data_IF_760916400910
#
_entry.id   IF_760916400910
#
_cell.length_a   1.000
_cell.length_b   1.000
_cell.length_c   1.000
_cell.angle_alpha   90.00
_cell.angle_beta   90.00
_cell.angle_gamma   90.00
#
_symmetry.space_group_name_H-M   'P 1'
#
loop_
_entity.id
_entity.type
_entity.pdbx_description
1 polymer ?
#
# COMPACT_ATOMS: atom_id res chain seq x y z
N UNK A 1 29.25 12.18 -6.50
CA UNK A 1 28.26 12.88 -5.59
C UNK A 1 28.16 12.17 -4.58
N UNK A 2 28.11 12.30 -3.10
CA UNK A 2 27.50 11.14 -2.28
C UNK A 2 25.77 10.49 -2.71
N UNK A 3 25.33 9.39 -2.55
CA UNK A 3 24.53 8.92 -2.46
C UNK A 3 23.73 8.91 -1.02
N UNK A 4 22.72 9.96 -0.73
CA UNK A 4 22.49 9.86 0.28
C UNK A 4 21.72 8.78 1.05
N UNK A 5 21.03 8.01 0.40
CA UNK A 5 20.02 6.39 0.54
C UNK A 5 21.37 5.51 1.03
N UNK A 6 22.33 5.63 0.05
CA UNK A 6 23.54 4.51 0.45
C UNK A 6 24.30 5.09 1.74
N UNK A 7 24.62 6.14 2.21
CA UNK A 7 24.97 6.83 3.08
C UNK A 7 23.97 6.58 4.30
N UNK A 8 22.94 6.67 4.31
CA UNK A 8 22.15 6.10 5.24
C UNK A 8 21.61 4.90 6.11
N UNK A 9 21.43 4.11 4.76
CA UNK A 9 22.21 2.71 4.73
C UNK A 9 23.37 2.12 5.40
N UNK A 10 23.99 2.66 5.32
CA UNK A 10 25.43 2.34 5.65
C UNK A 10 25.88 2.34 7.30
N UNK A 11 25.50 3.74 7.12
CA UNK A 11 25.31 4.10 8.68
C UNK A 11 24.29 3.19 9.92
N UNK A 12 23.20 2.64 9.35
CA UNK A 12 22.15 2.02 9.65
C UNK A 12 21.37 3.13 10.46
N UNK A 13 21.18 4.64 9.79
CA UNK A 13 20.53 5.69 10.51
C UNK A 13 18.80 5.93 9.86
N UNK A 14 18.54 4.96 10.73
CA UNK A 14 16.96 4.96 10.60
C UNK A 14 16.35 6.00 10.26
N UNK A 15 16.17 7.00 11.33
CA UNK A 15 16.01 8.47 11.06
C UNK A 15 16.02 9.37 9.76
N UNK A 16 17.29 9.10 9.49
CA UNK A 16 17.36 10.01 8.20
C UNK A 16 16.85 9.03 6.88
N UNK A 17 16.79 7.65 6.80
CA UNK A 17 16.12 7.38 5.95
C UNK A 17 14.29 7.48 5.80
N UNK A 18 13.92 7.38 7.25
CA UNK A 18 11.84 8.04 7.11
C UNK A 18 11.97 9.87 6.60
N UNK A 19 12.77 10.53 6.74
CA UNK A 19 13.15 11.61 6.34
C UNK A 19 13.96 11.90 4.83
N UNK A 20 14.29 10.59 3.93
CA UNK A 20 14.56 10.87 2.81
C UNK A 20 13.15 10.25 1.86
N UNK A 21 12.91 9.23 2.54
CA UNK A 21 10.68 8.81 2.28
C UNK A 21 10.21 10.24 1.86
N UNK A 22 9.91 10.60 2.94
CA UNK A 22 9.40 11.55 3.18
C UNK A 22 9.56 12.65 1.63
N UNK A 23 10.56 12.96 1.59
CA UNK A 23 11.73 14.22 0.78
C UNK A 23 11.30 13.68 -0.58
N UNK A 24 11.63 12.25 -0.93
CA UNK A 24 11.26 11.68 -2.42
C UNK A 24 9.87 11.51 -2.96
N UNK A 25 9.23 11.20 -1.73
CA UNK A 25 7.40 11.46 -1.95
C UNK A 25 7.01 12.39 -2.64
N UNK A 26 7.84 13.13 -1.30
CA UNK A 26 7.20 14.99 -1.83
C UNK A 26 7.35 15.37 -2.97
N UNK A 27 8.80 14.75 -3.81
CA UNK A 27 9.35 15.35 -5.09
C UNK A 27 8.79 14.50 -6.04
N UNK A 28 7.66 13.03 -5.30
CA UNK A 28 7.73 12.22 -6.59
C UNK A 28 8.82 11.57 -7.35
N UNK A 29 9.93 11.38 -7.10
CA UNK A 29 11.25 10.44 -7.11
C UNK A 29 10.61 8.58 -6.48
N UNK A 30 9.43 8.45 -7.40
CA UNK A 30 9.51 6.78 -7.20
C UNK A 30 10.05 5.99 -6.84
N UNK A 31 11.03 5.85 -8.15
CA UNK A 31 11.74 4.72 -8.67
C UNK A 31 12.97 4.52 -7.21
N UNK A 32 13.49 6.23 -6.68
CA UNK A 32 14.16 6.21 -5.91
C UNK A 32 13.89 5.20 -4.51
N UNK A 33 12.54 5.84 -4.06
CA UNK A 33 11.78 5.38 -2.93
C UNK A 33 11.67 3.83 -3.18
N UNK A 34 11.69 2.85 -4.51
CA UNK A 34 11.91 1.40 -4.44
C UNK A 34 13.43 1.56 -4.35
N UNK A 35 14.08 1.97 -4.65
CA UNK A 35 15.75 1.90 -4.47
C UNK A 35 16.11 1.39 -2.95
N UNK A 36 15.58 2.73 -2.30
CA UNK A 36 15.70 2.72 -1.00
C UNK A 36 15.02 1.51 -0.03
N UNK A 37 13.48 1.17 -0.40
CA UNK A 37 13.52 0.04 -0.05
C UNK A 37 13.86 -0.90 -0.08
N UNK A 38 14.52 -1.67 -1.25
CA UNK A 38 15.38 -2.93 -1.75
C UNK A 38 16.52 -2.61 -1.02
N UNK A 39 17.35 -1.90 -0.87
CA UNK A 39 18.52 -0.81 -0.23
C UNK A 39 17.89 -1.53 1.19
N UNK A 40 16.85 -1.53 2.11
CA UNK A 40 16.75 -1.25 3.96
C UNK A 40 16.30 -2.63 3.99
N UNK A 41 15.61 -3.33 2.78
CA UNK A 41 15.39 -5.17 2.75
C UNK A 41 16.73 -5.54 3.43
N UNK A 42 17.62 -6.08 1.63
CA UNK A 42 19.14 -6.23 1.55
C UNK A 42 19.83 -5.77 3.09
N UNK A 43 19.54 -4.91 3.76
CA UNK A 43 20.65 -4.47 4.86
C UNK A 43 20.05 -5.47 5.88
N UNK A 44 19.33 -6.09 5.88
CA UNK A 44 19.12 -7.24 6.74
C UNK A 44 20.20 -8.11 6.71
N UNK A 45 20.69 -8.62 5.96
CA UNK A 45 21.69 -9.69 5.70
C UNK A 45 23.16 -8.85 6.22
N UNK A 46 23.14 -7.88 6.42
CA UNK A 46 24.74 -7.15 7.01
C UNK A 46 24.26 -7.25 8.74
N UNK A 47 22.93 -7.38 9.10
CA UNK A 47 22.57 -7.21 10.39
C UNK A 47 22.20 -6.17 11.03
N UNK A 48 21.81 -5.20 9.69
CA UNK A 48 21.00 -3.80 10.18
C UNK A 48 19.60 -3.95 10.17
N UNK A 49 18.88 -3.53 11.17
CA UNK A 49 17.78 -3.79 11.02
C UNK A 49 16.74 -2.39 10.73
N UNK A 50 17.28 -1.93 9.54
CA UNK A 50 16.64 -0.94 8.22
C UNK A 50 14.79 -1.81 7.82
N UNK A 51 14.62 -2.82 8.06
CA UNK A 51 13.20 -3.09 7.51
C UNK A 51 11.84 -2.13 8.20
N UNK A 52 11.99 -0.90 8.89
CA UNK A 52 10.92 -0.14 9.51
C UNK A 52 10.58 0.97 8.27
N UNK A 53 12.13 1.52 7.78
CA UNK A 53 12.58 2.21 7.00
C UNK A 53 11.61 1.70 5.17
N UNK A 54 12.28 -0.05 4.97
CA UNK A 54 11.17 -0.09 3.97
C UNK A 54 9.69 -0.62 4.01
N UNK A 55 9.08 -1.09 5.02
CA UNK A 55 7.61 -0.63 5.42
C UNK A 55 7.28 0.20 5.43
N UNK A 56 8.11 1.75 5.65
CA UNK A 56 7.44 2.65 5.74
C UNK A 56 7.27 3.45 3.98
N UNK A 57 8.33 3.02 3.31
CA UNK A 57 8.63 3.35 1.69
C UNK A 57 7.16 2.58 1.25
N UNK A 58 6.94 1.58 1.49
CA UNK A 58 5.94 0.20 0.95
C UNK A 58 4.59 1.37 0.75
N UNK A 59 4.25 1.83 2.39
CA UNK A 59 3.26 2.25 2.66
C UNK A 59 2.74 3.66 1.57
N UNK A 60 4.26 4.54 1.62
CA UNK A 60 3.91 5.41 0.89
C UNK A 60 3.92 5.58 -0.58
N UNK A 61 4.49 4.37 -1.06
CA UNK A 61 3.95 3.83 -2.56
C UNK A 61 2.64 3.18 -2.73
N UNK A 62 1.92 2.74 -1.74
CA UNK A 62 0.75 1.94 -1.78
C UNK A 62 -0.32 3.41 -1.55
N UNK A 63 0.36 4.38 -1.14
CA UNK A 63 -0.61 5.31 -0.90
C UNK A 63 -0.81 6.06 -1.51
N UNK A 64 0.71 6.57 -2.29
CA UNK A 64 0.81 8.34 -3.05
C UNK A 64 1.73 7.90 -4.37
N UNK A 65 1.92 6.89 -4.87
CA UNK A 65 2.78 6.42 -6.10
C UNK A 65 1.57 5.99 -7.12
N UNK A 66 2.29 6.55 -8.38
CA UNK A 66 1.00 5.53 -9.58
C UNK A 66 0.94 4.53 -9.18
N UNK A 67 0.21 3.41 -10.04
CA UNK A 67 -0.23 2.43 -10.05
C UNK A 67 0.71 1.23 -10.40
N UNK A 68 1.18 1.66 -11.33
CA UNK A 68 3.02 1.22 -11.89
C UNK A 68 3.67 0.60 -10.42
N UNK A 69 4.00 1.47 -9.25
CA UNK A 69 4.35 1.50 -8.10
C UNK A 69 3.68 0.97 -6.90
N UNK A 70 2.34 1.14 -6.75
CA UNK A 70 1.54 0.73 -5.76
C UNK A 70 1.62 -0.65 -5.44
N UNK A 71 0.72 -0.65 -7.14
CA UNK A 71 0.40 -2.79 -7.43
C UNK A 71 1.57 -3.62 -6.58
N UNK A 72 2.77 -3.28 -7.26
CA UNK A 72 3.48 -4.12 -7.00
C UNK A 72 4.17 -4.34 -5.73
N UNK A 73 3.63 -3.70 -4.31
CA UNK A 73 3.83 -3.61 -2.79
C UNK A 73 2.51 -4.20 -1.83
N UNK A 74 1.40 -4.33 -2.83
CA UNK A 74 0.48 -4.82 -2.79
C UNK A 74 0.60 -6.72 -2.57
N UNK A 75 1.11 -6.95 -1.73
CA UNK A 75 2.01 -8.46 -1.28
C UNK A 75 0.62 -8.80 0.17
N UNK A 76 0.47 -10.16 0.46
CA UNK A 76 -0.38 -11.02 1.68
C UNK A 76 0.42 -10.53 2.80
N UNK A 77 2.01 -10.57 3.11
CA UNK A 77 2.47 -9.76 4.15
C UNK A 77 3.02 -8.69 4.15
N UNK A 78 2.67 -7.63 3.32
CA UNK A 78 3.00 -6.04 3.36
C UNK A 78 1.81 -5.60 4.10
N UNK A 79 2.98 -4.45 4.96
CA UNK A 79 2.14 -3.47 5.66
C UNK A 79 1.81 -4.35 7.39
N UNK A 80 2.27 -4.91 7.45
CA UNK A 80 2.27 -5.24 8.96
C UNK A 80 2.34 -4.65 10.28
N UNK A 81 2.68 -3.77 9.82
CA UNK A 81 3.16 -2.39 10.82
C UNK A 81 3.27 -1.08 10.05
N UNK A 82 2.22 -1.12 8.95
CA UNK A 82 1.71 0.21 8.41
C UNK A 82 0.10 0.62 9.07
N UNK A 83 -0.17 1.93 8.92
CA UNK A 83 -1.26 2.45 9.61
C UNK A 83 -2.07 1.80 9.19
N UNK A 84 -2.45 0.58 8.28
CA UNK A 84 -3.03 0.05 7.37
C UNK A 84 -2.79 -1.05 6.87
N UNK A 85 -3.23 -1.92 5.87
CA UNK A 85 -2.78 -3.43 5.12
C UNK A 85 -2.68 -2.90 4.12
N UNK A 86 -1.42 -2.98 3.15
CA UNK A 86 -1.36 -2.52 1.71
C UNK A 86 -2.55 -2.28 1.25
N UNK A 87 -3.11 -3.47 0.83
CA UNK A 87 -4.28 -3.52 -0.40
C UNK A 87 -5.36 -2.62 -0.08
N UNK A 88 -5.62 -2.10 1.56
CA UNK A 88 -7.04 -0.99 1.51
C UNK A 88 -6.14 0.40 1.45
N UNK A 89 -4.84 0.82 1.63
CA UNK A 89 -4.64 1.64 1.76
C UNK A 89 -4.06 2.31 0.20
N UNK A 90 -3.86 1.28 -1.16
CA UNK A 90 -3.77 1.62 -2.32
C UNK A 90 -5.13 1.94 -2.60
N UNK A 91 -6.17 0.79 -2.47
CA UNK A 91 -7.57 0.91 -2.81
C UNK A 91 -8.50 2.30 -2.54
N UNK A 92 -7.60 3.11 -0.81
CA UNK A 92 -7.72 4.29 -0.74
C UNK A 92 -7.84 5.20 -1.86
N UNK A 93 -6.75 5.03 -2.24
CA UNK A 93 -6.44 6.13 -3.19
C UNK A 93 -6.45 6.40 -4.60
N UNK A 94 -6.54 5.27 -5.11
CA UNK A 94 -7.18 4.40 -6.58
C UNK A 94 -8.43 3.65 -6.92
N UNK A 95 -8.18 4.20 -8.40
CA UNK A 95 -9.54 3.02 -8.76
C UNK A 95 -9.10 1.73 -9.02
N UNK A 96 -9.92 0.71 -9.16
CA UNK A 96 -9.68 -0.39 -9.61
C UNK A 96 -8.98 -0.69 -10.80
N UNK A 97 -9.53 -0.41 -12.04
CA UNK A 97 -9.26 -0.37 -13.81
C UNK A 97 -7.88 0.32 -13.86
N UNK A 98 -7.40 1.13 -12.51
CA UNK A 98 -6.01 1.53 -12.58
C UNK A 98 -4.93 0.63 -11.84
N UNK A 99 -5.14 -0.17 -10.73
CA UNK A 99 -4.38 -0.71 -9.87
C UNK A 99 -3.89 -2.21 -10.76
N UNK A 100 -5.36 -2.40 -11.37
CA UNK A 100 -5.23 -4.20 -11.43
C UNK A 100 -4.34 -4.83 -12.46
N UNK A 101 -3.80 -3.59 -13.40
CA UNK A 101 -2.73 -4.28 -14.55
C UNK A 101 -1.31 -4.52 -13.22
N UNK A 102 -1.33 -3.90 -12.74
CA UNK A 102 -0.23 -4.15 -11.61
C UNK A 102 -0.12 -4.56 -10.29
N UNK A 103 -1.53 -5.45 -9.82
CA UNK A 103 -1.04 -6.13 -8.49
C UNK A 103 -1.21 -7.35 -9.27
N UNK A 104 0.08 -7.70 -8.24
CA UNK A 104 0.28 -9.70 -8.10
C UNK A 104 -0.80 -10.29 -7.90
N UNK A 105 -0.79 -12.15 -8.37
CA UNK A 105 -1.87 -12.32 -8.36
C UNK A 105 -2.03 -13.06 -6.48
N UNK A 106 -3.09 -13.30 -6.16
CA UNK A 106 -3.30 -14.36 -5.24
C UNK A 106 -4.31 -13.17 -4.10
N UNK A 107 -4.46 -13.81 -2.63
CA UNK A 107 -5.42 -13.11 -2.07
C UNK A 107 -5.15 -11.75 -1.88
N UNK A 108 -4.59 -10.88 -1.88
CA UNK A 108 -4.11 -9.33 -1.68
C UNK A 108 -4.87 -8.76 -2.47
N UNK A 109 -4.80 -9.14 -4.28
CA UNK A 109 -5.41 -8.37 -4.74
C UNK A 109 -7.17 -8.69 -5.12
N UNK A 110 -7.78 -9.80 -4.64
CA UNK A 110 -9.06 -9.71 -4.32
C UNK A 110 -9.50 -8.81 -3.29
N UNK A 111 -8.53 -8.83 -2.13
CA UNK A 111 -8.91 -7.48 -1.02
C UNK A 111 -9.03 -6.21 -1.31
N UNK A 112 -8.17 -5.99 -2.49
CA UNK A 112 -8.09 -5.38 -3.03
C UNK A 112 -9.63 -4.58 -3.97
N UNK A 113 -10.04 -5.53 -4.71
CA UNK A 113 -10.80 -5.52 -5.76
C UNK A 113 -12.30 -5.37 -4.24
N UNK A 114 -12.44 -6.11 -3.50
CA UNK A 114 -13.25 -5.96 -2.39
C UNK A 114 -13.78 -4.53 -1.26
N UNK A 115 -12.00 -3.83 -1.05
CA UNK A 115 -11.69 -2.85 -0.86
C UNK A 115 -12.51 -1.42 -1.40
N UNK A 116 -11.82 -1.46 -2.96
CA UNK A 116 -13.41 -0.59 -4.23
C UNK A 116 -14.58 -0.86 -4.26
N UNK A 117 -14.74 -1.80 -4.14
CA UNK A 117 -16.41 -2.47 -3.72
C UNK A 117 -16.98 -1.60 -2.48
N UNK A 118 -16.80 -1.85 -1.48
CA UNK A 118 -16.81 -0.86 -0.17
C UNK A 118 -16.64 0.28 -0.36
N UNK A 119 -15.85 0.76 -1.89
CA UNK A 119 -15.93 2.21 -1.86
C UNK A 119 -16.98 2.71 -3.03
N UNK A 120 -17.50 1.88 -3.84
CA UNK A 120 -18.98 1.79 -4.20
C UNK A 120 -18.56 1.93 -5.73
N UNK A 121 -17.47 1.10 -5.97
CA UNK A 121 -17.09 0.39 -7.49
C UNK A 121 -18.27 -1.33 -7.60
N UNK A 122 -18.51 -1.26 -8.78
CA UNK A 122 -19.50 -2.45 -9.34
C UNK A 122 -18.10 -3.06 -10.50
N UNK A 123 -17.72 -4.18 -9.94
CA UNK A 123 -16.78 -4.83 -10.38
C UNK A 123 -17.05 -6.15 -10.63
N UNK A 124 -18.12 -6.33 -11.04
CA UNK A 124 -19.52 -7.42 -11.80
C UNK A 124 -18.90 -7.64 -13.52
N UNK A 125 -18.59 -9.12 -13.42
CA UNK A 125 -17.63 -9.39 -14.89
C UNK A 125 -16.60 -9.03 -15.14
N UNK A 126 -15.40 -8.39 -14.02
CA UNK A 126 -14.34 -9.03 -14.08
C UNK A 126 -13.75 -9.85 -13.41
N UNK A 127 -13.60 -10.78 -14.80
CA UNK A 127 -12.74 -12.30 -14.24
C UNK A 127 -11.31 -12.54 -13.96
N UNK A 128 -10.55 -11.32 -13.32
CA UNK A 128 -8.97 -11.46 -12.86
C UNK A 128 -9.02 -11.21 -11.57
N UNK A 129 -10.77 -11.17 -10.90
CA UNK A 129 -10.93 -11.56 -9.63
C UNK A 129 -10.88 -12.62 -9.56
N UNK A 130 -10.61 -13.19 -8.14
CA UNK A 130 -11.03 -14.75 -7.93
C UNK A 130 -11.76 -14.60 -6.54
N UNK A 131 -13.03 -15.20 -7.70
CA UNK A 131 -14.54 -15.75 -6.48
C UNK A 131 -13.98 -16.59 -5.28
N UNK A 132 -12.72 -17.60 -5.35
CA UNK A 132 -13.06 -18.71 -4.06
C UNK A 132 -12.30 -17.92 -2.86
N UNK A 133 -11.92 -16.35 -3.07
CA UNK A 133 -11.43 -15.82 -1.89
C UNK A 133 -12.16 -15.35 -0.78
N UNK A 134 -13.29 -15.18 -0.95
CA UNK A 134 -13.97 -14.01 -0.18
C UNK A 134 -15.38 -15.17 -0.28
N UNK A 135 -15.71 -15.04 -1.34
CA UNK A 135 -17.34 -15.80 -2.04
C UNK A 135 -17.93 -15.27 -1.89
N UNK A 136 -17.93 -13.75 -2.01
CA UNK A 136 -19.12 -12.86 -1.92
C UNK A 136 -19.33 -11.79 -3.37
N UNK A 137 -20.38 -11.18 -3.80
CA UNK A 137 -20.30 -10.28 -4.51
C UNK A 137 -19.55 -9.44 -4.94
N UNK A 138 -18.89 -9.08 -5.98
CA UNK A 138 -18.19 -7.74 -6.47
C UNK A 138 -18.88 -6.71 -6.66
N UNK A 139 -19.23 -6.42 -6.17
CA UNK A 139 -21.12 -5.36 -5.89
C UNK A 139 -21.46 -4.86 -4.61
N UNK A 140 -21.59 -3.96 -4.14
CA UNK A 140 -22.60 -3.76 -3.20
C UNK A 140 -23.99 -3.87 -3.35
N UNK A 141 -24.80 -4.85 -2.50
CA UNK A 141 -25.83 -5.20 -2.89
C UNK A 141 -27.08 -4.01 -2.38
N UNK A 142 -27.88 -4.20 -2.71
CA UNK A 142 -29.35 -2.78 -2.60
C UNK A 142 -29.53 -2.80 -1.02
N UNK A 143 -29.41 -4.15 -0.34
CA UNK A 143 -29.79 -4.18 0.94
C UNK A 143 -28.46 -3.76 1.90
N UNK A 144 -27.12 -3.55 1.25
CA UNK A 144 -26.16 -3.28 1.80
C UNK A 144 -26.32 -1.72 2.77
N UNK A 145 -26.01 -1.55 4.15
CA UNK A 145 -25.27 -0.18 4.28
C UNK A 145 -24.61 0.16 3.69
N UNK A 146 -24.23 1.50 3.95
CA UNK A 146 -23.16 2.71 3.56
C UNK A 146 -22.01 2.32 4.64
N UNK A 147 -20.90 1.27 4.24
CA UNK A 147 -19.60 1.46 5.01
C UNK A 147 -18.72 2.36 5.55
N UNK A 148 -18.57 3.16 6.96
CA UNK A 148 -18.06 3.42 6.80
C UNK A 148 -16.07 2.97 6.47
N UNK A 149 -15.64 3.71 5.97
CA UNK A 149 -14.33 3.60 4.79
C UNK A 149 -13.08 4.12 5.90
N UNK A 150 -12.07 3.37 5.80
CA UNK A 150 -11.11 4.11 6.47
C UNK A 150 -10.08 5.59 5.21
N UNK A 151 -9.42 6.73 5.66
CA UNK A 151 -8.95 7.64 4.69
C UNK A 151 -7.62 7.57 5.76
N UNK A 152 -6.63 7.63 4.47
CA UNK A 152 -4.96 7.40 4.88
C UNK A 152 -4.23 8.31 4.14
N UNK A 153 -3.15 8.93 5.05
CA UNK A 153 -2.41 9.72 5.09
C UNK A 153 -0.97 9.71 5.36
N UNK A 154 -0.41 10.14 4.18
CA UNK A 154 1.42 10.16 4.84
C UNK A 154 1.66 9.79 6.32
N UNK A 155 1.50 10.03 7.42
CA UNK A 155 1.69 10.18 8.88
C UNK A 155 0.21 10.01 10.13
N UNK A 156 -0.75 9.80 9.04
CA UNK A 156 -2.03 9.47 10.06
C UNK A 156 -3.27 8.95 9.34
N UNK A 157 -3.89 7.94 9.91
CA UNK A 157 -5.41 7.25 8.94
C UNK A 157 -6.75 7.71 9.87
N UNK A 158 -7.76 7.68 9.20
CA UNK A 158 -8.84 8.06 10.47
C UNK A 158 -10.11 6.51 9.56
N UNK A 159 -10.19 6.34 10.94
CA UNK A 159 -11.02 4.77 10.95
C UNK A 159 -12.46 4.88 11.44
N UNK A 160 -13.58 5.64 10.45
CA UNK A 160 -14.99 5.83 11.47
C UNK A 160 -15.59 4.77 11.63
N UNK A 161 -16.08 5.60 12.84
CA UNK A 161 -17.05 3.92 13.24
C UNK A 161 -18.49 4.14 12.79
N UNK A 162 -19.40 3.24 12.80
CA UNK A 162 -20.44 2.83 12.69
C UNK A 162 -21.48 3.92 13.14
N UNK A 163 -22.34 5.12 12.51
CA UNK A 163 -23.27 5.67 13.32
C UNK A 163 -23.83 4.62 14.59
N UNK A 164 -24.38 5.68 15.86
CA UNK A 164 -24.58 4.44 16.93
C UNK A 164 -26.43 4.51 16.51
N UNK A 165 -27.05 2.63 16.58
CA UNK A 165 -28.42 2.38 16.24
C UNK A 165 -28.71 2.84 17.21
#
# INVERSE_FOLDING_TARGET
MSNPVADAVDRGDLDALVRLVDGLASSREWERIVELRDRCRHALERGLQLWPAAEYAEYRLALEAPPAFAGPVVTETAGRFALGPLWEVAASTHEWAALQPHLPGGPARALVAHERVLRGEDLTGDVTIDPGILEIPVVLQSWEPRYPVATYRASKAEFPTPPPV
#
